data_IF_834178217435
#
_entry.id   IF_834178217435
#
_cell.length_a   1.000
_cell.length_b   1.000
_cell.length_c   1.000
_cell.angle_alpha   90.00
_cell.angle_beta   90.00
_cell.angle_gamma   90.00
#
_symmetry.space_group_name_H-M   'P 1'
#
loop_
_entity.id
_entity.type
_entity.pdbx_description
1 polymer ?
#
# COMPACT_ATOMS: atom_id res chain seq x y z
N UNK A 1 0.38 62.28 -56.50
CA UNK A 1 -0.58 61.31 -57.14
C UNK A 1 -0.98 60.30 -56.32
N UNK A 2 -1.93 59.82 -55.31
CA UNK A 2 -3.13 58.86 -55.04
C UNK A 2 -2.07 57.12 -55.73
N UNK A 3 -2.25 56.76 -53.72
CA UNK A 3 -3.12 55.95 -53.35
C UNK A 3 -1.86 54.37 -53.63
N UNK A 4 -2.06 52.97 -52.92
CA UNK A 4 -2.41 53.12 -51.48
C UNK A 4 -1.92 51.65 -50.95
N UNK A 5 -2.03 51.67 -49.30
CA UNK A 5 -1.95 50.27 -48.71
C UNK A 5 -0.90 49.32 -48.75
N UNK A 6 -0.71 48.42 -47.88
CA UNK A 6 -1.80 48.63 -46.52
C UNK A 6 -0.42 48.25 -45.46
N UNK A 7 -0.65 48.74 -44.17
CA UNK A 7 0.25 48.43 -43.09
C UNK A 7 -1.44 47.51 -42.01
N UNK A 8 -0.82 47.31 -40.73
CA UNK A 8 -1.12 47.35 -39.20
C UNK A 8 -0.98 45.50 -39.12
N UNK A 9 -0.09 45.34 -38.36
CA UNK A 9 0.11 44.39 -37.59
C UNK A 9 -0.56 44.44 -36.14
N UNK A 10 -1.83 44.00 -35.41
CA UNK A 10 -2.45 44.41 -34.98
C UNK A 10 -2.00 42.81 -33.47
N UNK A 11 -1.42 43.57 -32.43
CA UNK A 11 -2.13 42.94 -31.04
C UNK A 11 -1.61 41.46 -30.65
N UNK A 12 -0.69 41.75 -29.69
CA UNK A 12 -1.19 41.41 -28.45
C UNK A 12 -1.62 39.75 -27.67
N UNK A 13 -0.62 39.02 -27.65
CA UNK A 13 -0.55 38.08 -26.86
C UNK A 13 0.60 38.11 -25.92
N UNK A 14 -0.26 38.74 -24.61
CA UNK A 14 0.53 38.28 -23.17
C UNK A 14 0.39 36.89 -22.77
N UNK A 15 1.01 36.28 -23.01
CA UNK A 15 0.93 35.07 -22.85
C UNK A 15 1.12 34.61 -21.31
N UNK A 16 0.74 34.74 -19.86
CA UNK A 16 0.47 34.12 -18.96
C UNK A 16 1.24 32.70 -18.29
N UNK A 17 2.67 32.85 -18.54
CA UNK A 17 3.50 31.47 -18.04
C UNK A 17 3.49 31.69 -16.73
N UNK A 18 2.65 31.21 -16.18
CA UNK A 18 2.31 30.36 -15.12
C UNK A 18 2.98 28.67 -15.35
N UNK A 19 4.18 28.92 -15.31
CA UNK A 19 4.81 27.70 -14.74
C UNK A 19 4.37 27.19 -13.59
N UNK A 20 3.51 26.75 -13.54
CA UNK A 20 2.94 25.53 -12.17
C UNK A 20 4.13 24.67 -11.97
N UNK A 21 5.04 25.02 -11.04
CA UNK A 21 5.97 23.62 -10.34
C UNK A 21 5.55 23.25 -10.09
N UNK A 22 5.05 21.55 -10.89
CA UNK A 22 4.90 20.65 -10.67
C UNK A 22 5.41 19.92 -9.13
N UNK A 23 4.52 20.05 -7.72
CA UNK A 23 5.17 20.09 -6.89
C UNK A 23 5.70 18.53 -6.77
N UNK A 24 6.22 17.70 -6.20
CA UNK A 24 6.90 16.33 -6.03
C UNK A 24 5.77 15.99 -5.05
N UNK A 25 5.03 16.46 -4.37
CA UNK A 25 4.47 15.43 -3.66
C UNK A 25 2.54 15.67 -3.86
N UNK A 26 2.33 15.66 -4.54
CA UNK A 26 0.86 16.55 -5.13
C UNK A 26 0.13 15.40 -4.67
N UNK A 27 0.40 13.95 -4.62
CA UNK A 27 -1.38 13.03 -3.93
C UNK A 27 -0.67 13.22 -2.72
N UNK A 28 0.41 13.07 -2.11
CA UNK A 28 0.25 13.47 -0.39
C UNK A 28 0.21 14.49 -0.07
N UNK A 29 0.17 16.06 -0.38
CA UNK A 29 -0.12 17.03 0.27
C UNK A 29 -1.48 17.35 0.10
N UNK A 30 -2.53 16.65 -1.16
CA UNK A 30 -3.92 16.64 -0.67
C UNK A 30 -4.39 15.85 -0.01
N UNK A 31 -3.86 14.29 0.21
CA UNK A 31 -4.41 13.14 0.65
C UNK A 31 -4.49 13.06 2.43
N UNK A 32 -3.27 14.30 2.45
CA UNK A 32 -2.82 14.67 4.28
C UNK A 32 -3.68 15.98 4.65
N UNK A 33 -4.30 16.79 4.20
CA UNK A 33 -4.31 17.74 4.64
C UNK A 33 -5.78 17.85 5.61
N UNK A 34 -5.39 18.67 6.94
CA UNK A 34 -6.32 18.06 7.97
C UNK A 34 -7.61 19.09 7.54
N UNK A 35 -7.03 20.02 6.49
CA UNK A 35 -8.18 21.03 6.56
C UNK A 35 -9.08 21.20 5.55
N UNK A 36 -9.07 20.46 4.71
CA UNK A 36 -10.02 19.72 3.40
C UNK A 36 -11.04 18.63 4.04
N UNK A 37 -10.66 18.19 5.41
CA UNK A 37 -11.32 17.03 5.85
C UNK A 37 -11.17 15.59 5.00
N UNK A 38 -12.25 15.38 4.61
CA UNK A 38 -12.69 13.65 3.59
C UNK A 38 -12.45 14.32 2.33
N UNK A 39 -13.95 15.85 2.24
CA UNK A 39 -13.87 15.94 0.34
C UNK A 39 -12.43 15.93 -0.14
N UNK A 40 -11.33 17.08 1.05
CA UNK A 40 -9.93 17.13 0.58
C UNK A 40 -9.09 15.60 -0.43
N UNK A 41 -9.53 14.99 -0.01
CA UNK A 41 -8.93 13.30 -0.58
C UNK A 41 -10.10 13.17 -1.89
N UNK A 42 -10.95 12.67 -1.53
CA UNK A 42 -11.90 12.63 -2.85
C UNK A 42 -11.71 13.84 -3.79
N UNK A 43 -11.47 14.83 -3.39
CA UNK A 43 -11.06 15.82 -4.37
C UNK A 43 -9.21 15.67 -5.00
N UNK A 44 -8.79 14.97 -4.13
CA UNK A 44 -7.22 14.40 -4.69
C UNK A 44 -7.35 13.49 -5.77
N UNK A 45 -8.36 12.33 -5.42
CA UNK A 45 -8.33 11.44 -6.54
C UNK A 45 -9.01 11.47 -7.41
N UNK A 46 -9.92 12.19 -7.07
CA UNK A 46 -10.73 12.68 -8.38
C UNK A 46 -10.49 14.74 -9.52
N UNK A 47 -9.55 14.23 -8.70
CA UNK A 47 -8.57 15.67 -9.51
C UNK A 47 -7.24 14.79 -10.32
N UNK A 48 -6.95 13.98 -9.55
CA UNK A 48 -6.07 13.07 -10.16
C UNK A 48 -6.17 11.97 -11.26
N UNK A 49 -7.89 11.54 -11.18
CA UNK A 49 -8.53 11.29 -12.36
C UNK A 49 -9.44 11.44 -12.65
N UNK A 50 -10.06 12.70 -13.28
CA UNK A 50 -11.06 13.42 -14.03
C UNK A 50 -11.58 12.37 -14.92
N UNK A 51 -11.68 11.10 -15.09
CA UNK A 51 -12.33 10.60 -16.24
C UNK A 51 -13.19 9.14 -15.49
N UNK A 52 -13.41 9.16 -13.90
CA UNK A 52 -13.81 7.61 -13.80
C UNK A 52 -15.45 8.29 -12.96
N UNK A 53 -16.27 8.27 -14.14
CA UNK A 53 -17.35 8.26 -13.79
C UNK A 53 -18.01 7.29 -13.61
N UNK A 54 -17.64 6.25 -12.42
CA UNK A 54 -18.33 4.86 -12.20
C UNK A 54 -19.57 5.00 -12.77
N UNK A 55 -20.22 4.09 -13.71
CA UNK A 55 -21.13 3.49 -14.20
C UNK A 55 -21.45 2.54 -13.54
N UNK A 56 -22.22 2.75 -13.46
CA UNK A 56 -23.01 1.01 -12.14
C UNK A 56 -22.92 -0.01 -12.93
N UNK A 57 -22.89 0.07 -14.10
CA UNK A 57 -23.24 -1.35 -15.04
C UNK A 57 -21.75 -2.27 -15.17
N UNK A 58 -20.74 -1.79 -14.66
CA UNK A 58 -19.33 -2.68 -14.75
C UNK A 58 -19.31 -3.98 -13.29
N UNK A 59 -20.18 -3.74 -12.07
CA UNK A 59 -20.43 -4.52 -11.14
C UNK A 59 -21.29 -5.30 -11.59
N UNK A 60 -22.28 -5.26 -12.37
CA UNK A 60 -23.52 -6.48 -12.74
C UNK A 60 -22.93 -7.43 -13.51
N UNK A 61 -21.79 -7.36 -14.28
CA UNK A 61 -22.01 -8.65 -15.02
C UNK A 61 -20.81 -9.68 -14.55
N UNK A 62 -20.55 -9.16 -12.72
CA UNK A 62 -19.52 -10.53 -11.98
C UNK A 62 -20.47 -11.63 -11.64
N UNK A 63 -20.57 -12.67 -12.68
CA UNK A 63 -21.32 -13.63 -12.83
C UNK A 63 -20.28 -14.78 -11.20
N UNK A 64 -20.68 -14.78 -10.16
CA UNK A 64 -19.76 -15.23 -8.99
C UNK A 64 -20.36 -16.93 -9.71
N UNK A 65 -19.23 -17.84 -9.80
CA UNK A 65 -18.99 -18.98 -9.94
C UNK A 65 -18.17 -19.73 -9.47
N UNK A 66 -18.45 -20.75 -8.51
CA UNK A 66 -17.52 -21.43 -7.65
C UNK A 66 -16.18 -21.46 -7.04
N UNK A 67 -16.82 -20.34 -6.03
CA UNK A 67 -16.28 -20.46 -4.64
C UNK A 67 -16.69 -21.44 -3.16
N UNK A 68 -15.98 -22.07 -2.58
CA UNK A 68 -16.42 -22.51 -1.43
C UNK A 68 -17.51 -21.61 -0.32
N UNK A 69 -18.29 -21.76 -0.10
CA UNK A 69 -19.09 -20.51 0.47
C UNK A 69 -19.02 -19.90 1.85
N UNK A 70 -17.42 -20.41 1.87
CA UNK A 70 -16.82 -19.65 3.47
C UNK A 70 -15.67 -18.76 3.48
N UNK A 71 -15.16 -18.74 2.35
CA UNK A 71 -13.88 -17.42 1.99
C UNK A 71 -14.55 -16.43 1.28
N UNK A 72 -14.26 -15.10 1.99
CA UNK A 72 -14.35 -13.65 1.32
C UNK A 72 -13.56 -13.60 0.18
N UNK A 73 -14.39 -12.71 -0.99
CA UNK A 73 -13.87 -12.71 -2.36
C UNK A 73 -12.06 -11.78 -1.75
N UNK A 74 -11.23 -12.76 -2.88
CA UNK A 74 -10.02 -12.40 -2.82
C UNK A 74 -9.59 -11.07 -3.38
N UNK A 75 -11.08 -10.76 -4.33
CA UNK A 75 -10.56 -9.09 -4.94
C UNK A 75 -10.33 -8.09 -3.71
N UNK A 76 -11.03 -8.33 -2.66
CA UNK A 76 -11.30 -7.94 -1.69
C UNK A 76 -10.02 -7.79 -0.69
N UNK A 77 -8.98 -8.69 -0.90
CA UNK A 77 -7.41 -8.96 0.04
C UNK A 77 -6.23 -8.39 -0.83
N UNK A 78 -6.41 -8.46 -2.24
CA UNK A 78 -5.93 -7.36 -3.12
C UNK A 78 -6.63 -5.82 -3.31
N UNK A 79 -7.53 -5.51 -3.16
CA UNK A 79 -8.04 -4.02 -2.30
C UNK A 79 -6.91 -3.43 -2.09
N UNK A 80 -5.88 -2.56 -2.32
CA UNK A 80 -5.00 -1.65 -2.16
C UNK A 80 -5.74 -0.46 -1.58
N UNK A 81 -6.52 -0.84 -0.27
CA UNK A 81 -6.88 -0.01 1.20
C UNK A 81 -6.35 0.95 1.41
N UNK A 82 -4.82 0.94 0.92
CA UNK A 82 -4.22 2.10 0.62
C UNK A 82 -5.01 3.51 0.17
N UNK A 83 -5.54 3.01 -1.26
CA UNK A 83 -6.77 3.89 -1.42
C UNK A 83 -8.00 4.27 -0.52
N UNK A 84 -8.46 3.70 0.57
CA UNK A 84 -8.74 3.78 1.38
C UNK A 84 -8.48 4.30 2.58
N UNK A 85 -7.07 4.59 2.74
CA UNK A 85 -6.52 5.01 3.98
C UNK A 85 -7.19 6.80 3.75
N UNK A 86 -7.51 7.36 2.80
CA UNK A 86 -7.89 8.33 2.86
C UNK A 86 -9.33 8.81 2.32
N UNK A 87 -10.33 7.66 2.26
CA UNK A 87 -11.55 7.87 1.98
C UNK A 87 -12.65 7.98 2.53
N UNK A 88 -13.74 8.66 2.60
CA UNK A 88 -14.45 8.91 3.71
C UNK A 88 -15.16 7.57 4.37
N UNK A 89 -16.55 7.93 5.51
CA UNK A 89 -17.45 7.24 5.72
C UNK A 89 -18.57 7.27 4.73
N UNK A 90 -18.83 8.42 4.67
CA UNK A 90 -19.92 8.61 3.60
C UNK A 90 -20.30 7.58 2.27
N UNK A 91 -19.49 7.47 1.77
CA UNK A 91 -19.20 6.76 0.48
C UNK A 91 -19.42 4.55 0.88
N UNK A 92 -18.59 4.77 2.08
CA UNK A 92 -19.31 2.82 2.19
C UNK A 92 -20.11 3.06 3.20
N UNK A 93 -20.63 3.80 3.91
CA UNK A 93 -21.99 3.88 4.56
C UNK A 93 -22.56 5.11 4.24
N UNK A 94 -23.79 4.43 3.16
CA UNK A 94 -24.93 5.53 2.88
C UNK A 94 -25.28 6.73 3.58
N UNK A 95 -25.45 8.05 3.40
CA UNK A 95 -26.37 9.12 3.83
C UNK A 95 -27.03 8.67 4.90
N UNK A 96 -27.56 7.77 5.46
CA UNK A 96 -27.77 7.63 6.77
C UNK A 96 -27.16 7.26 7.74
N UNK A 97 -26.59 8.64 8.21
CA UNK A 97 -25.21 8.42 9.15
C UNK A 97 -25.68 8.31 10.67
N UNK A 98 -26.65 7.18 10.95
CA UNK A 98 -26.50 6.54 12.24
C UNK A 98 -26.80 4.95 12.25
N UNK A 99 -27.27 3.92 11.20
CA UNK A 99 -28.03 3.12 11.09
C UNK A 99 -26.15 2.35 10.73
N UNK A 100 -25.39 2.81 9.75
CA UNK A 100 -24.48 1.98 8.89
C UNK A 100 -23.12 2.19 9.69
N UNK A 101 -22.84 3.72 10.63
CA UNK A 101 -21.84 3.69 11.89
C UNK A 101 -22.18 2.18 12.35
N UNK A 102 -23.22 1.86 13.14
CA UNK A 102 -24.10 0.69 13.90
C UNK A 102 -23.97 -0.61 13.23
N UNK A 103 -23.62 -1.00 12.25
CA UNK A 103 -23.31 -2.31 11.59
C UNK A 103 -21.53 -2.38 11.33
N UNK A 104 -20.90 -1.48 10.86
CA UNK A 104 -19.52 -1.64 11.12
C UNK A 104 -19.10 -1.59 12.90
N UNK A 105 -20.07 -1.36 13.66
CA UNK A 105 -19.27 -1.54 15.39
C UNK A 105 -19.73 -2.48 15.44
N UNK A 106 -20.63 -2.90 15.08
CA UNK A 106 -21.43 -4.59 14.90
C UNK A 106 -20.49 -5.88 14.14
N UNK A 107 -20.01 -5.54 13.18
CA UNK A 107 -18.77 -6.09 12.23
C UNK A 107 -17.80 -6.37 13.12
N UNK A 108 -17.18 -5.05 13.64
CA UNK A 108 -15.96 -4.92 14.38
C UNK A 108 -15.95 -6.22 15.43
N UNK A 109 -17.36 -5.69 16.73
CA UNK A 109 -17.33 -6.27 17.49
C UNK A 109 -17.20 -8.15 17.13
N UNK A 110 -18.09 -8.41 16.28
CA UNK A 110 -18.51 -9.91 16.04
C UNK A 110 -16.89 -10.75 15.68
N UNK A 111 -16.45 -9.88 14.62
CA UNK A 111 -15.19 -10.20 13.96
C UNK A 111 -13.90 -10.54 14.79
N UNK A 112 -14.18 -9.65 15.80
CA UNK A 112 -12.70 -9.99 16.72
C UNK A 112 -13.54 -10.50 18.22
N UNK A 113 -14.66 -10.80 18.27
CA UNK A 113 -14.81 -12.13 19.08
C UNK A 113 -14.64 -13.50 18.22
N UNK A 114 -15.00 -13.56 17.54
CA UNK A 114 -14.85 -14.84 16.46
C UNK A 114 -13.07 -15.04 16.31
N UNK A 115 -12.17 -14.32 16.06
CA UNK A 115 -11.01 -14.22 15.81
C UNK A 115 -10.02 -14.34 17.23
N UNK A 116 -10.64 -13.81 18.54
CA UNK A 116 -10.00 -14.20 19.34
C UNK A 116 -10.75 -16.00 20.07
N UNK A 117 -12.05 -16.49 20.01
CA UNK A 117 -12.30 -17.76 19.71
C UNK A 117 -11.99 -18.95 19.13
N UNK A 118 -11.51 -18.22 17.76
CA UNK A 118 -10.44 -19.13 16.90
C UNK A 118 -8.92 -19.03 17.26
N UNK A 119 -8.88 -18.11 17.60
CA UNK A 119 -6.86 -18.03 18.60
C UNK A 119 -7.06 -19.08 19.78
N UNK A 120 -8.11 -19.03 20.68
CA UNK A 120 -8.36 -19.99 22.46
C UNK A 120 -8.43 -21.24 21.46
N UNK A 121 -9.11 -21.87 20.52
CA UNK A 121 -9.83 -23.42 20.35
C UNK A 121 -8.39 -24.03 19.78
N UNK A 122 -8.05 -25.31 20.33
CA UNK A 122 -7.18 -26.28 19.36
C UNK A 122 -7.48 -26.49 17.91
N UNK A 123 -6.87 -27.19 17.12
CA UNK A 123 -6.65 -27.00 15.70
C UNK A 123 -7.63 -27.65 14.87
N UNK A 124 -8.95 -28.38 15.21
CA UNK A 124 -9.67 -28.78 14.75
C UNK A 124 -10.91 -27.82 13.92
N UNK A 125 -10.70 -26.54 13.99
CA UNK A 125 -11.19 -25.26 13.22
C UNK A 125 -10.00 -24.71 12.44
N UNK A 126 -9.71 -24.75 11.76
CA UNK A 126 -8.74 -24.03 11.09
C UNK A 126 -9.58 -23.75 9.84
N UNK A 127 -10.62 -23.88 9.28
CA UNK A 127 -11.51 -24.25 8.14
C UNK A 127 -12.07 -22.71 7.84
N UNK A 128 -11.97 -22.25 9.30
CA UNK A 128 -12.63 -21.16 10.02
C UNK A 128 -12.00 -19.92 10.31
N UNK A 129 -10.79 -19.88 10.33
CA UNK A 129 -9.62 -19.36 10.72
C UNK A 129 -9.27 -18.43 10.24
N UNK A 130 -8.84 -18.90 8.91
CA UNK A 130 -8.53 -17.83 7.54
C UNK A 130 -9.60 -16.95 7.52
N UNK A 131 -10.79 -17.49 7.33
CA UNK A 131 -11.68 -16.30 6.66
C UNK A 131 -12.19 -15.63 8.17
N UNK A 132 -11.68 -15.99 9.13
CA UNK A 132 -12.04 -15.01 10.53
C UNK A 132 -10.94 -13.82 10.28
N UNK A 133 -9.78 -14.33 10.00
CA UNK A 133 -8.08 -13.40 10.07
C UNK A 133 -8.77 -12.22 8.77
N UNK A 134 -9.37 -12.64 7.66
CA UNK A 134 -9.45 -12.01 6.25
C UNK A 134 -10.57 -11.15 7.07
N UNK A 135 -11.25 -11.30 7.24
CA UNK A 135 -12.41 -10.49 7.65
C UNK A 135 -11.67 -9.48 8.97
N UNK A 136 -11.10 -9.84 9.97
CA UNK A 136 -10.73 -8.60 10.48
C UNK A 136 -9.57 -7.99 10.17
N UNK A 137 -8.58 -8.13 9.05
CA UNK A 137 -8.14 -7.20 8.05
C UNK A 137 -8.62 -6.17 7.54
N UNK A 138 -9.61 -6.98 6.88
CA UNK A 138 -10.51 -5.93 6.12
C UNK A 138 -10.97 -4.85 7.00
N UNK A 139 -11.58 -5.19 8.36
CA UNK A 139 -11.99 -4.37 9.49
C UNK A 139 -11.00 -3.01 9.97
N UNK A 140 -9.54 -3.24 10.49
CA UNK A 140 -8.53 -3.08 10.17
C UNK A 140 -8.35 -2.00 9.01
N UNK A 141 -8.44 -2.12 7.74
CA UNK A 141 -8.47 -1.42 6.80
C UNK A 141 -9.43 -0.25 6.58
N UNK A 142 -10.59 -0.93 6.28
CA UNK A 142 -11.84 0.03 6.81
C UNK A 142 -11.71 1.35 7.94
N UNK A 143 -11.28 0.78 9.04
CA UNK A 143 -10.94 1.73 10.06
C UNK A 143 -9.65 2.61 9.87
N UNK A 144 -8.12 2.43 9.26
CA UNK A 144 -7.51 3.09 8.99
C UNK A 144 -8.23 4.18 7.60
N UNK A 145 -9.14 3.97 7.14
CA UNK A 145 -9.85 5.24 6.48
C UNK A 145 -10.77 5.83 6.64
N UNK A 146 -11.19 5.62 8.06
CA UNK A 146 -11.98 6.42 9.16
C UNK A 146 -11.76 7.80 9.63
N UNK A 147 -12.22 9.12 9.32
CA UNK A 147 -11.07 10.55 9.43
C UNK A 147 -11.27 10.76 11.31
N UNK A 148 -11.60 9.80 11.73
CA UNK A 148 -11.95 10.07 13.46
C UNK A 148 -10.49 9.17 13.86
N UNK A 149 -9.50 10.03 14.89
CA UNK A 149 -8.21 9.61 15.48
C UNK A 149 -8.47 8.83 16.25
N UNK A 150 -9.68 8.83 17.00
CA UNK A 150 -9.58 7.78 18.77
C UNK A 150 -10.02 6.54 17.67
N UNK A 151 -10.91 6.74 16.46
CA UNK A 151 -10.95 4.80 15.79
C UNK A 151 -9.44 4.45 15.06
N UNK A 152 -8.87 5.38 14.66
CA UNK A 152 -7.58 5.26 14.21
C UNK A 152 -6.51 4.76 15.23
N UNK A 153 -6.55 5.44 16.49
CA UNK A 153 -6.01 4.72 17.63
C UNK A 153 -6.41 3.68 18.30
N UNK A 154 -7.86 3.30 18.21
CA UNK A 154 -7.96 1.82 18.47
C UNK A 154 -7.64 0.93 17.78
N UNK A 155 -7.86 0.88 16.50
CA UNK A 155 -7.54 -0.15 15.16
C UNK A 155 -6.05 -0.24 15.19
N UNK A 156 -4.68 0.79 15.42
CA UNK A 156 -3.95 0.70 15.18
C UNK A 156 -3.24 0.04 16.71
N UNK A 157 -3.31 0.68 17.69
CA UNK A 157 -3.16 -0.39 19.09
C UNK A 157 -4.15 -1.45 19.95
N UNK A 158 -5.11 -1.75 18.97
CA UNK A 158 -5.48 -3.29 19.40
C UNK A 158 -6.16 -4.04 18.37
N UNK A 159 -6.58 -3.39 17.43
CA UNK A 159 -6.98 -4.30 16.02
C UNK A 159 -5.98 -4.84 15.22
N UNK A 160 -4.97 -3.71 14.21
CA UNK A 160 -4.29 -4.54 14.07
C UNK A 160 -3.13 -5.37 14.63
N UNK A 161 -2.39 -5.32 15.90
CA UNK A 161 -1.60 -6.45 16.53
C UNK A 161 -2.98 -7.62 16.83
N UNK A 162 -3.65 -7.63 17.20
CA UNK A 162 -4.52 -8.59 17.35
C UNK A 162 -5.15 -9.49 16.28
N UNK A 163 -4.84 -8.73 14.85
CA UNK A 163 -4.92 -9.60 13.50
C UNK A 163 -3.57 -10.06 13.61
N UNK A 164 -2.45 -9.37 13.92
CA UNK A 164 -1.20 -10.14 13.19
C UNK A 164 -0.62 -11.04 14.50
N UNK A 165 -1.10 -11.14 15.71
CA UNK A 165 -1.05 -12.45 16.64
C UNK A 165 -2.04 -13.63 16.10
N UNK A 166 -3.23 -13.13 15.69
CA UNK A 166 -3.84 -14.38 14.92
C UNK A 166 -3.28 -15.03 14.02
N UNK A 167 -2.66 -14.37 12.70
CA UNK A 167 -1.63 -14.79 11.94
C UNK A 167 -0.21 -15.72 11.99
N UNK A 168 -0.30 -14.94 13.33
CA UNK A 168 1.30 -15.95 13.58
C UNK A 168 0.33 -17.30 14.25
N UNK A 169 -0.59 -16.85 15.42
CA UNK A 169 -0.93 -18.03 16.01
C UNK A 169 -1.27 -19.37 15.23
N UNK A 170 -1.83 -18.51 13.88
CA UNK A 170 -2.39 -20.10 12.86
C UNK A 170 -1.60 -20.48 12.34
N UNK A 171 -0.59 -20.03 12.13
CA UNK A 171 0.76 -19.91 11.49
C UNK A 171 1.02 -20.32 10.07
N UNK A 172 0.17 -18.58 9.69
CA UNK A 172 -0.11 -18.55 8.11
C UNK A 172 1.43 -17.52 8.07
N UNK A 173 2.20 -17.23 8.79
CA UNK A 173 3.66 -16.06 8.61
C UNK A 173 4.15 -17.30 8.45
N UNK A 174 5.14 -17.20 7.02
CA UNK A 174 6.39 -17.97 6.35
C UNK A 174 5.84 -19.26 5.57
N UNK A 175 4.53 -18.62 4.79
CA UNK A 175 3.57 -19.59 3.93
C UNK A 175 4.39 -19.71 2.63
N UNK A 176 4.70 -21.06 2.35
CA UNK A 176 5.16 -20.47 0.76
C UNK A 176 4.80 -21.79 0.35
N UNK A 177 4.08 -21.46 -1.37
CA UNK A 177 4.22 -22.59 -2.20
C UNK A 177 4.98 -23.50 -2.60
N UNK A 178 4.94 -24.58 -2.43
CA UNK A 178 5.58 -25.86 -2.85
C UNK A 178 6.10 -25.47 -4.58
N UNK A 179 7.12 -25.61 -4.19
CA UNK A 179 8.38 -25.89 -5.92
C UNK A 179 8.44 -26.82 -6.79
N UNK A 180 7.71 -28.06 -5.85
CA UNK A 180 7.95 -29.43 -7.08
C UNK A 180 6.23 -29.50 -7.23
N UNK A 181 6.63 -29.61 -8.90
CA UNK A 181 5.45 -29.68 -9.33
C UNK A 181 4.07 -30.94 -9.30
N UNK A 182 3.31 -30.83 -8.69
CA UNK A 182 2.08 -31.56 -8.28
C UNK A 182 1.17 -31.42 -6.78
N UNK A 183 1.54 -29.70 -6.96
CA UNK A 183 0.32 -28.81 -5.87
C UNK A 183 -0.93 -29.23 -6.32
N UNK A 184 -1.73 -29.74 -5.39
CA UNK A 184 -3.16 -29.80 -5.93
C UNK A 184 -3.87 -28.41 -6.19
N UNK A 185 -4.59 -28.02 -7.12
CA UNK A 185 -5.17 -26.80 -6.95
C UNK A 185 -6.00 -26.08 -6.16
N UNK A 186 -6.45 -27.30 -5.18
CA UNK A 186 -7.40 -27.05 -3.90
C UNK A 186 -5.96 -25.88 -2.76
N UNK A 187 -5.02 -26.73 -2.89
CA UNK A 187 -3.78 -26.36 -1.61
C UNK A 187 -3.11 -25.45 -2.12
N UNK A 188 -2.89 -25.45 -3.43
CA UNK A 188 -2.37 -23.30 -4.12
C UNK A 188 -3.13 -22.73 -3.35
N UNK A 189 -4.06 -22.62 -3.43
CA UNK A 189 -5.97 -21.75 -3.36
C UNK A 189 -5.42 -21.27 -1.77
N UNK A 190 -5.39 -22.24 -1.31
CA UNK A 190 -5.26 -22.03 0.67
C UNK A 190 -3.91 -21.62 0.64
N UNK A 191 -3.10 -21.91 0.19
CA UNK A 191 -1.39 -21.41 0.40
C UNK A 191 -1.58 -19.56 0.15
N UNK A 192 -1.91 -19.79 -1.20
CA UNK A 192 -2.19 -18.19 -1.97
C UNK A 192 -3.02 -17.26 -1.11
N UNK A 193 -3.94 -17.79 -0.31
CA UNK A 193 -4.96 -16.65 0.14
C UNK A 193 -4.22 -16.69 1.70
N UNK A 194 -3.02 -17.62 2.47
CA UNK A 194 -2.55 -17.73 3.56
C UNK A 194 -1.63 -16.28 3.27
N UNK A 195 -0.85 -16.34 2.08
CA UNK A 195 0.40 -15.49 1.80
C UNK A 195 -0.37 -14.13 1.51
N UNK A 196 -1.51 -13.86 0.61
CA UNK A 196 -1.98 -12.63 0.77
C UNK A 196 -2.79 -12.07 1.74
N UNK A 197 -3.04 -12.37 2.68
CA UNK A 197 -3.75 -12.13 4.19
C UNK A 197 -2.36 -11.64 4.88
N UNK A 198 -0.96 -12.71 4.58
CA UNK A 198 -0.02 -12.00 5.73
C UNK A 198 0.33 -10.40 5.04
N UNK A 199 0.69 -10.69 3.55
CA UNK A 199 0.96 -8.97 2.83
C UNK A 199 0.03 -8.20 3.42
N UNK A 200 -1.28 -8.59 2.97
CA UNK A 200 -1.97 -7.37 3.67
C UNK A 200 -2.08 -6.82 4.69
N UNK A 201 -1.49 -7.74 5.97
CA UNK A 201 -1.98 -7.44 7.30
C UNK A 201 -0.11 -6.62 7.30
N UNK A 202 0.77 -7.24 6.91
CA UNK A 202 2.12 -6.15 6.58
C UNK A 202 1.82 -5.14 6.01
N UNK A 203 1.44 -4.53 5.33
CA UNK A 203 1.12 -3.33 4.54
C UNK A 203 0.33 -2.25 5.12
N UNK A 204 -0.65 -2.72 5.86
CA UNK A 204 -1.73 -2.15 6.89
C UNK A 204 -0.36 -1.54 7.94
N UNK A 205 0.26 -2.32 8.47
CA UNK A 205 1.29 -2.28 9.84
C UNK A 205 2.37 -1.42 8.80
N UNK A 206 2.78 -1.44 7.95
CA UNK A 206 3.69 -0.44 7.18
C UNK A 206 3.06 1.17 7.50
N UNK A 207 1.89 0.68 6.61
CA UNK A 207 1.24 2.10 6.16
C UNK A 207 1.17 3.20 8.10
N UNK A 208 0.43 2.09 8.73
CA UNK A 208 0.51 2.88 10.03
C UNK A 208 2.16 3.45 10.60
N UNK A 209 3.26 2.89 10.15
CA UNK A 209 4.53 2.90 10.51
C UNK A 209 4.52 4.65 9.75
N UNK A 210 4.23 4.62 8.52
CA UNK A 210 4.56 5.56 7.52
C UNK A 210 3.73 6.97 7.92
N UNK A 211 2.58 6.43 7.91
CA UNK A 211 1.55 7.78 7.84
C UNK A 211 1.31 8.26 9.79
N UNK A 212 1.44 7.51 10.41
CA UNK A 212 1.27 7.54 11.91
C UNK A 212 2.46 7.84 12.75
N UNK A 213 3.20 7.49 12.48
CA UNK A 213 4.69 7.02 12.89
C UNK A 213 4.39 5.77 14.16
N UNK A 214 3.40 4.84 13.91
CA UNK A 214 3.29 3.96 14.82
C UNK A 214 4.60 2.90 14.68
N UNK A 215 4.63 2.73 15.70
CA UNK A 215 5.94 1.93 15.97
C UNK A 215 5.40 0.24 15.00
N UNK A 216 5.96 -0.18 14.51
CA UNK A 216 5.23 -1.56 13.76
C UNK A 216 5.48 -2.69 14.63
N UNK A 217 4.04 -3.48 14.35
CA UNK A 217 3.69 -4.63 15.03
C UNK A 217 4.35 -5.81 14.29
N UNK A 218 4.89 -6.08 12.89
CA UNK A 218 5.08 -7.02 12.33
C UNK A 218 6.65 -6.50 12.02
N UNK A 219 7.68 -7.28 12.31
CA UNK A 219 9.14 -7.63 11.27
C UNK A 219 8.90 -7.94 10.17
N UNK A 220 10.04 -7.23 9.29
CA UNK A 220 10.33 -7.60 8.11
C UNK A 220 11.05 -9.12 8.09
N UNK A 221 10.95 -9.40 9.05
CA UNK A 221 12.13 -11.52 8.81
C UNK A 221 11.05 -12.08 8.97
N UNK A 222 9.71 -11.46 9.30
CA UNK A 222 8.43 -12.33 9.14
C UNK A 222 8.20 -12.95 7.80
N UNK A 223 8.15 -11.86 6.90
CA UNK A 223 7.88 -12.31 5.45
C UNK A 223 9.01 -12.95 5.07
N UNK A 224 9.14 -14.14 5.33
CA UNK A 224 9.82 -15.06 4.75
C UNK A 224 9.42 -15.91 4.34
N UNK A 225 7.98 -16.01 3.66
CA UNK A 225 6.95 -16.58 2.93
C UNK A 225 7.12 -16.16 1.76
N UNK A 226 6.53 -17.26 0.56
CA UNK A 226 6.48 -16.82 -0.89
C UNK A 226 5.68 -15.42 -0.87
N UNK A 227 6.60 -14.86 -2.07
CA UNK A 227 5.37 -13.24 -2.55
C UNK A 227 4.29 -13.76 -3.19
N UNK A 228 3.11 -12.98 -3.10
CA UNK A 228 1.65 -13.00 -3.74
C UNK A 228 1.94 -13.42 -5.27
N UNK A 229 1.64 -14.83 -6.06
CA UNK A 229 1.60 -14.92 -7.44
C UNK A 229 1.20 -14.17 -8.05
N UNK A 230 1.02 -14.02 -9.34
CA UNK A 230 0.45 -13.06 -10.46
C UNK A 230 -1.25 -13.18 -10.45
N UNK A 231 -1.73 -12.56 -10.36
CA UNK A 231 -3.22 -12.63 -10.63
C UNK A 231 -3.94 -13.76 -11.93
N UNK A 232 -2.98 -14.15 -12.93
CA UNK A 232 -3.31 -14.75 -13.70
C UNK A 232 -3.78 -15.93 -12.88
N UNK A 233 -2.81 -16.28 -12.15
CA UNK A 233 -2.64 -17.87 -11.69
C UNK A 233 -3.56 -18.27 -10.35
N UNK A 234 -3.85 -16.78 -9.53
CA UNK A 234 -4.55 -16.25 -8.42
C UNK A 234 -6.34 -16.49 -9.25
N UNK A 235 -6.47 -15.82 -10.35
CA UNK A 235 -7.82 -15.73 -10.49
C UNK A 235 -8.36 -16.94 -11.59
N UNK A 236 -7.80 -17.63 -11.94
CA UNK A 236 -7.76 -18.79 -12.46
C UNK A 236 -9.09 -19.28 -12.20
N UNK A 237 -10.10 -20.00 -12.72
CA UNK A 237 -11.60 -20.71 -12.90
C UNK A 237 -11.71 -21.66 -12.75
N UNK A 238 -10.39 -22.27 -13.54
CA UNK A 238 -10.68 -23.90 -13.06
C UNK A 238 -9.36 -24.40 -13.01
N UNK A 239 -9.08 -25.04 -12.83
CA UNK A 239 -7.56 -25.94 -13.07
C UNK A 239 -6.93 -25.81 -14.20
N UNK A 240 -7.93 -26.37 -14.63
CA UNK A 240 -7.37 -26.26 -16.11
C UNK A 240 -6.85 -24.86 -16.47
N UNK A 241 -7.44 -24.15 -16.16
CA UNK A 241 -6.72 -22.54 -16.24
C UNK A 241 -5.56 -22.70 -15.41
N UNK A 242 -5.71 -22.94 -13.91
CA UNK A 242 -4.16 -22.50 -13.28
C UNK A 242 -2.95 -23.42 -13.79
N UNK A 243 -3.38 -24.91 -14.07
CA UNK A 243 -2.29 -25.38 -14.71
C UNK A 243 -1.08 -24.63 -16.35
N UNK A 244 -2.59 -23.88 -17.09
CA UNK A 244 -2.27 -23.48 -18.11
C UNK A 244 -1.10 -21.93 -17.69
N UNK A 245 -1.90 -21.07 -16.90
CA UNK A 245 -1.04 -20.08 -16.24
C UNK A 245 0.42 -20.07 -15.28
N UNK A 246 0.37 -21.54 -14.85
CA UNK A 246 1.46 -21.77 -14.38
C UNK A 246 2.23 -22.49 -15.12
N UNK A 247 2.13 -23.00 -15.85
CA UNK A 247 3.33 -23.28 -16.57
C UNK A 247 4.15 -23.08 -17.30
N UNK A 248 3.25 -21.17 -17.82
CA UNK A 248 3.69 -20.00 -18.69
C UNK A 248 4.15 -19.41 -17.33
N UNK A 249 4.55 -19.56 -16.33
CA UNK A 249 5.31 -18.89 -15.06
C UNK A 249 6.72 -19.56 -14.45
N UNK A 250 6.54 -21.33 -14.95
CA UNK A 250 7.75 -21.73 -14.50
C UNK A 250 8.63 -21.92 -14.80
N UNK A 251 9.10 -21.05 -16.39
CA UNK A 251 10.01 -20.04 -17.20
C UNK A 251 11.02 -19.05 -16.66
N UNK A 252 9.76 -18.53 -15.36
CA UNK A 252 10.01 -17.59 -14.80
C UNK A 252 10.57 -17.66 -12.77
N UNK A 253 10.55 -18.82 -12.67
CA UNK A 253 10.78 -18.92 -10.88
C UNK A 253 11.99 -18.72 -10.34
N UNK A 254 12.21 -17.85 -9.88
CA UNK A 254 12.50 -19.10 -7.86
C UNK A 254 11.84 -17.68 -6.97
N UNK A 255 10.73 -17.50 -6.80
CA UNK A 255 10.14 -16.01 -6.16
C UNK A 255 10.65 -16.22 -4.74
N UNK A 256 11.04 -14.99 -4.37
CA UNK A 256 11.87 -14.32 -3.35
C UNK A 256 10.65 -14.21 -2.36
N UNK A 257 10.98 -14.02 -0.69
CA UNK A 257 10.12 -13.17 -0.19
C UNK A 257 10.51 -12.05 -0.09
N UNK A 258 9.39 -10.85 0.43
CA UNK A 258 9.82 -9.68 0.57
C UNK A 258 10.92 -9.51 1.88
N UNK A 259 11.79 -10.35 2.53
CA UNK A 259 12.30 -10.14 3.20
C UNK A 259 13.89 -10.05 2.51
N UNK A 260 13.90 -11.50 1.58
CA UNK A 260 15.07 -11.50 0.36
C UNK A 260 15.30 -9.91 -0.52
N UNK A 261 13.82 -9.71 -0.42
CA UNK A 261 13.92 -8.19 -1.99
C UNK A 261 14.71 -6.99 -0.98
N UNK A 262 13.96 -7.11 0.20
CA UNK A 262 14.49 -6.11 1.20
C UNK A 262 15.77 -6.16 1.42
N UNK A 263 16.46 -7.26 1.73
CA UNK A 263 17.93 -7.53 1.52
C UNK A 263 18.60 -6.98 0.60
N UNK A 264 18.28 -7.61 -0.32
CA UNK A 264 18.99 -7.56 -1.76
C UNK A 264 19.07 -5.85 -2.12
N UNK A 265 17.99 -5.52 -1.90
CA UNK A 265 18.23 -3.75 -2.24
C UNK A 265 18.76 -3.05 -1.41
N UNK A 266 19.08 -3.67 -0.08
CA UNK A 266 20.41 -3.21 0.64
C UNK A 266 21.55 -3.00 0.55
N UNK A 267 21.93 -4.76 0.17
CA UNK A 267 23.16 -5.71 -0.07
C UNK A 267 24.03 -5.06 -0.84
N UNK A 268 25.29 -5.46 -0.98
CA UNK A 268 26.16 -4.78 -2.59
C UNK A 268 25.46 -5.13 -3.64
N UNK A 269 26.98 -4.39 -4.20
CA UNK A 269 26.14 -4.48 -6.12
C UNK A 269 25.76 -6.44 -6.56
N UNK A 270 27.06 -6.87 -6.21
CA UNK A 270 27.04 -8.07 -6.94
C UNK A 270 26.21 -8.70 -6.42
N UNK A 271 25.58 -8.93 -5.15
CA UNK A 271 24.29 -9.97 -4.50
C UNK A 271 23.26 -9.29 -5.10
N UNK A 272 22.93 -7.63 -5.35
CA UNK A 272 21.69 -7.13 -5.91
C UNK A 272 21.26 -7.37 -7.34
N UNK A 273 22.53 -7.66 -8.19
CA UNK A 273 22.87 -8.45 -9.43
C UNK A 273 21.77 -10.19 -9.74
N UNK A 274 22.38 -10.65 -8.80
CA UNK A 274 21.85 -12.00 -8.56
C UNK A 274 20.40 -12.02 -8.21
N UNK A 275 19.91 -11.16 -7.67
CA UNK A 275 18.53 -10.97 -6.80
C UNK A 275 17.52 -10.89 -7.86
N UNK A 276 17.64 -10.96 -9.38
CA UNK A 276 16.52 -11.17 -10.24
C UNK A 276 15.17 -10.25 -9.80
N UNK A 277 15.60 -8.85 -9.05
CA UNK A 277 14.79 -7.91 -8.55
C UNK A 277 13.81 -7.42 -9.84
N UNK A 278 14.09 -7.14 -10.95
CA UNK A 278 13.41 -6.35 -12.38
C UNK A 278 12.34 -7.43 -12.54
N UNK A 279 12.19 -8.98 -12.25
CA UNK A 279 10.90 -9.20 -12.43
C UNK A 279 9.80 -8.98 -11.73
N UNK A 280 9.71 -8.30 -10.61
CA UNK A 280 8.91 -7.69 -9.81
C UNK A 280 7.66 -7.21 -10.15
N UNK A 281 6.81 -7.50 -9.67
CA UNK A 281 5.49 -6.57 -9.76
C UNK A 281 5.44 -5.13 -9.30
N UNK A 282 4.42 -4.31 -9.68
CA UNK A 282 4.63 -3.24 -9.31
C UNK A 282 3.69 -3.02 -7.62
N UNK A 283 3.00 -4.33 -7.47
CA UNK A 283 2.25 -4.41 -6.29
C UNK A 283 3.49 -4.85 -5.47
N UNK A 284 4.29 -5.86 -5.41
CA UNK A 284 5.45 -6.56 -5.10
C UNK A 284 6.31 -5.44 -4.35
N UNK A 285 6.37 -4.42 -5.89
CA UNK A 285 7.79 -3.18 -5.35
C UNK A 285 6.90 -2.22 -4.43
N UNK A 286 5.56 -1.94 -4.33
CA UNK A 286 4.67 -1.25 -3.52
C UNK A 286 5.22 -1.66 -1.77
N UNK A 287 5.07 -2.86 -1.86
CA UNK A 287 4.87 -3.71 -0.29
C UNK A 287 6.74 -3.76 -0.17
N UNK A 288 7.43 -3.69 -1.35
CA UNK A 288 8.88 -3.67 -0.72
C UNK A 288 9.35 -2.27 0.36
N UNK A 289 9.02 -1.16 -1.24
CA UNK A 289 8.92 0.15 -0.44
C UNK A 289 8.31 0.21 1.26
N UNK A 290 7.12 -0.12 1.59
CA UNK A 290 7.02 -0.03 2.62
C UNK A 290 7.23 -1.08 3.34
N UNK A 291 8.04 -1.70 3.42
CA UNK A 291 9.15 -2.51 4.40
C UNK A 291 10.02 -1.60 4.54
N UNK A 292 10.70 -0.95 3.35
CA UNK A 292 11.87 0.26 3.84
C UNK A 292 11.21 0.93 4.85
N UNK A 293 10.35 1.36 5.08
CA UNK A 293 9.61 2.40 6.17
C UNK A 293 10.11 1.96 7.19
N UNK A 294 9.68 0.48 7.64
CA UNK A 294 10.20 -0.05 8.70
C UNK A 294 11.60 -0.33 9.19
N UNK A 295 12.32 -0.32 8.50
CA UNK A 295 13.69 0.27 8.31
C UNK A 295 13.98 1.82 8.48
N UNK A 296 13.88 2.44 8.10
CA UNK A 296 13.55 4.20 8.60
C UNK A 296 13.38 4.33 9.91
N UNK A 297 11.76 3.88 10.31
CA UNK A 297 11.52 4.01 11.83
C UNK A 297 12.65 3.29 12.60
N UNK A 298 12.84 2.35 12.36
CA UNK A 298 14.19 1.63 13.68
C UNK A 298 15.02 2.78 13.57
N UNK A 299 15.89 2.60 12.21
CA UNK A 299 16.89 3.69 12.63
C UNK A 299 16.77 5.20 13.14
N UNK A 300 15.38 5.95 13.34
CA UNK A 300 14.91 6.89 14.02
C UNK A 300 14.74 6.42 15.58
N UNK A 301 14.02 5.05 15.52
CA UNK A 301 13.84 4.31 16.95
C UNK A 301 14.53 4.08 17.91
N UNK A 302 15.93 3.21 17.00
CA UNK A 302 16.56 1.92 17.77
C UNK A 302 18.24 2.82 17.60
N UNK A 303 18.70 3.72 17.90
CA UNK A 303 20.28 4.32 18.03
C UNK A 303 20.82 3.57 17.06
N UNK A 304 20.49 3.32 15.47
CA UNK A 304 21.31 2.65 15.12
C UNK A 304 22.46 3.84 14.47
N UNK A 305 23.56 2.78 14.11
CA UNK A 305 24.59 3.13 13.77
C UNK A 305 23.96 3.88 12.15
N UNK A 306 24.80 5.56 12.17
CA UNK A 306 24.62 6.40 10.90
C UNK A 306 24.83 6.31 9.70
N UNK A 307 26.27 5.38 9.42
CA UNK A 307 27.15 4.61 8.67
C UNK A 307 26.08 3.66 7.97
N UNK A 308 24.85 3.02 8.61
CA UNK A 308 23.72 2.59 7.71
C UNK A 308 23.07 2.79 6.75
N UNK A 309 22.79 4.13 7.33
CA UNK A 309 21.88 5.35 6.80
C UNK A 309 22.20 4.89 4.80
N UNK A 310 22.76 5.01 4.33
CA UNK A 310 23.94 4.56 3.29
C UNK A 310 23.33 3.67 2.53
N UNK A 311 23.34 3.23 3.44
CA UNK A 311 22.80 1.71 2.57
C UNK A 311 20.89 1.68 2.05
N UNK A 312 20.37 2.15 3.20
CA UNK A 312 18.92 2.16 3.23
C UNK A 312 18.49 3.38 2.05
N UNK A 313 19.39 4.36 2.11
CA UNK A 313 19.18 5.29 0.75
C UNK A 313 19.24 4.64 -0.34
N UNK A 314 20.60 3.60 -0.68
CA UNK A 314 20.82 3.00 -2.14
C UNK A 314 19.74 2.04 -2.04
N UNK A 315 19.28 1.52 -1.39
CA UNK A 315 18.10 0.74 -1.01
C UNK A 315 17.06 1.59 -2.21
N UNK A 316 16.34 2.43 -1.54
CA UNK A 316 15.54 3.54 -2.03
C UNK A 316 15.77 4.15 -3.35
N UNK A 317 17.06 3.95 -3.83
CA UNK A 317 17.59 4.60 -5.10
C UNK A 317 17.15 3.39 -6.28
N UNK A 318 17.64 2.14 -5.84
CA UNK A 318 17.41 0.99 -6.79
C UNK A 318 15.98 0.76 -6.35
N UNK A 319 15.19 0.50 -5.35
CA UNK A 319 13.82 0.61 -5.65
C UNK A 319 13.15 1.66 -6.49
N UNK A 320 13.57 2.45 -6.62
CA UNK A 320 12.73 3.88 -7.68
C UNK A 320 13.05 3.28 -9.00
N UNK A 321 14.53 2.80 -9.46
CA UNK A 321 15.01 2.63 -10.53
C UNK A 321 13.79 1.32 -11.24
N UNK A 322 13.76 0.10 -10.06
CA UNK A 322 12.91 -1.07 -10.46
C UNK A 322 11.45 -0.57 -10.61
N UNK A 323 10.75 0.23 -10.00
CA UNK A 323 9.63 0.93 -10.11
C UNK A 323 9.57 1.54 -11.29
N UNK A 324 10.29 2.33 -11.73
CA UNK A 324 10.06 2.89 -13.19
C UNK A 324 10.34 2.20 -13.94
N UNK A 325 11.31 1.14 -14.19
CA UNK A 325 11.26 -0.08 -15.18
C UNK A 325 10.00 -0.84 -15.16
N UNK A 326 9.30 -1.36 -13.90
CA UNK A 326 8.09 -1.90 -13.80
C UNK A 326 6.86 -1.09 -14.16
N UNK A 327 6.97 0.38 -14.66
CA UNK A 327 5.93 1.07 -14.90
C UNK A 327 5.10 0.93 -15.74
N UNK A 328 6.77 1.05 -17.12
CA UNK A 328 7.16 1.65 -18.15
C UNK A 328 7.05 0.04 -19.03
N UNK A 329 6.19 -0.80 -18.69
CA UNK A 329 5.99 -1.67 -18.64
C UNK A 329 4.56 -2.21 -18.90
N UNK A 330 3.96 -1.34 -18.46
CA UNK A 330 2.20 -0.74 -18.28
C UNK A 330 1.61 0.26 -19.34
N UNK A 331 1.28 -0.06 -20.58
CA UNK A 331 0.41 0.79 -20.98
C UNK A 331 -0.04 2.17 -20.50
N UNK A 332 0.34 3.16 -20.81
CA UNK A 332 -0.16 4.29 -20.67
C UNK A 332 -1.24 4.92 -20.14
N UNK A 333 -2.79 3.58 -20.77
CA UNK A 333 -3.97 4.09 -20.43
C UNK A 333 -4.36 2.97 -19.36
N UNK A 334 -3.47 1.93 -19.13
CA UNK A 334 -3.85 1.51 -17.79
C UNK A 334 -3.22 1.46 -16.60
N UNK A 335 -2.29 2.45 -16.34
CA UNK A 335 -1.81 2.77 -15.72
C UNK A 335 -2.82 4.13 -14.48
N UNK A 336 -4.10 4.37 -14.92
CA UNK A 336 -5.28 4.96 -14.44
C UNK A 336 -5.68 3.45 -13.02
N UNK A 337 -5.58 2.44 -13.82
CA UNK A 337 -5.71 1.11 -12.53
C UNK A 337 -5.25 0.76 -11.77
N UNK A 338 -3.84 1.32 -11.32
CA UNK A 338 -3.00 1.19 -10.48
C UNK A 338 -3.07 1.92 -8.85
N UNK A 339 -4.44 2.33 -9.28
CA UNK A 339 -4.97 3.45 -7.79
C UNK A 339 -4.12 4.16 -7.32
N UNK A 340 -3.86 3.98 -5.51
CA UNK A 340 -2.83 5.05 -5.25
C UNK A 340 -1.21 4.58 -4.81
N UNK A 341 -1.14 3.01 -5.67
CA UNK A 341 0.54 2.60 -5.11
C UNK A 341 1.02 2.90 -6.48
N UNK A 342 0.39 3.81 -7.69
CA UNK A 342 0.97 4.71 -8.57
C UNK A 342 1.95 5.67 -7.45
N UNK A 343 1.80 6.23 -6.58
CA UNK A 343 2.01 7.30 -6.09
C UNK A 343 3.42 6.78 -4.65
N UNK A 344 3.70 5.28 -4.90
CA UNK A 344 4.71 4.94 -4.27
C UNK A 344 5.77 5.63 -4.02
N UNK A 345 6.30 6.20 -5.38
CA UNK A 345 7.50 7.52 -5.63
C UNK A 345 7.32 8.51 -4.58
N UNK A 346 6.50 8.88 -4.28
CA UNK A 346 6.33 9.64 -2.90
C UNK A 346 6.66 9.41 -1.61
N UNK A 347 6.06 8.55 -1.50
CA UNK A 347 6.86 7.56 -0.43
C UNK A 347 8.16 7.31 -0.02
N UNK A 348 8.80 7.31 -1.29
CA UNK A 348 10.17 6.64 -1.30
C UNK A 348 10.85 8.09 -0.96
N UNK A 349 10.42 9.08 -1.55
CA UNK A 349 10.69 10.81 -1.55
C UNK A 349 10.89 10.85 0.18
N UNK A 350 9.80 10.88 0.49
CA UNK A 350 9.76 11.27 1.56
C UNK A 350 10.51 10.61 3.03
N UNK A 351 10.83 9.45 1.99
CA UNK A 351 11.63 8.38 3.11
C UNK A 351 12.59 8.74 3.29
N UNK A 352 13.15 9.25 1.94
CA UNK A 352 14.78 9.97 1.82
C UNK A 352 14.75 10.46 2.44
N UNK A 353 13.66 11.59 2.86
CA UNK A 353 14.15 13.73 3.34
C UNK A 353 13.79 13.02 4.71
N UNK A 354 13.41 12.27 5.42
CA UNK A 354 13.76 11.63 6.36
C UNK A 354 14.90 11.29 6.83
N UNK A 355 15.66 10.23 5.97
CA UNK A 355 16.61 9.87 6.22
C UNK A 355 17.82 11.35 6.16
N UNK A 356 17.59 11.30 5.25
CA UNK A 356 18.23 13.06 5.29
C UNK A 356 19.12 14.05 6.53
N UNK A 357 17.18 14.51 7.12
CA UNK A 357 17.03 14.68 8.34
C UNK A 357 17.90 14.39 9.65
N UNK A 358 17.62 12.91 9.85
CA UNK A 358 18.85 11.79 10.34
C UNK A 358 20.11 12.11 10.56
N UNK A 359 20.82 12.29 9.11
CA UNK A 359 21.94 12.78 9.05
C UNK A 359 22.42 14.25 9.49
N UNK A 360 21.57 14.97 8.93
CA UNK A 360 21.32 16.07 9.48
C UNK A 360 21.33 16.74 10.96
N UNK A 361 20.94 15.98 11.60
CA UNK A 361 20.12 16.03 13.42
C UNK A 361 19.45 16.96 13.25
N UNK A 362 18.28 17.03 12.85
CA UNK A 362 17.13 17.87 12.15
C UNK A 362 15.76 17.23 12.82
N UNK A 363 16.11 15.96 13.54
CA UNK A 363 14.92 15.59 13.96
C UNK A 363 13.69 16.25 15.30
N UNK A 364 14.02 17.61 15.86
CA UNK A 364 13.54 18.05 16.52
C UNK A 364 12.42 18.76 16.12
N UNK A 365 12.87 19.65 15.07
CA UNK A 365 12.32 20.71 14.20
C UNK A 365 10.98 20.20 13.37
N UNK A 366 9.96 19.07 13.17
CA UNK A 366 9.34 18.80 12.62
C UNK A 366 8.02 17.90 13.76
N UNK A 367 7.13 18.03 14.09
CA UNK A 367 6.08 16.84 14.85
C UNK A 367 6.32 15.28 14.66
N UNK A 368 6.26 15.23 13.26
CA UNK A 368 6.64 13.96 12.54
C UNK A 368 7.98 12.92 13.09
N UNK A 369 9.00 13.56 13.06
CA UNK A 369 10.42 13.84 13.31
C UNK A 369 10.73 12.61 14.69
N UNK A 370 9.76 13.73 15.95
CA UNK A 370 9.86 13.17 17.41
C UNK A 370 9.28 12.15 17.87
N UNK A 371 9.31 10.99 16.81
CA UNK A 371 8.51 9.51 17.27
C UNK A 371 7.54 9.26 18.04
N UNK A 372 7.24 10.64 18.04
CA UNK A 372 5.79 10.71 18.75
C UNK A 372 4.58 9.64 17.78
N UNK A 373 3.42 8.99 18.04
CA UNK A 373 2.86 8.38 17.33
C UNK A 373 1.52 9.11 17.16
N UNK A 374 0.78 9.36 16.07
CA UNK A 374 -0.13 10.73 15.66
C UNK A 374 -0.98 10.19 14.48
N UNK A 375 -2.68 10.13 15.33
CA UNK A 375 -3.81 9.63 14.56
C UNK A 375 -4.16 10.71 13.95
N UNK A 376 -4.21 11.85 13.57
CA UNK A 376 -4.64 13.25 13.21
C UNK A 376 -4.17 13.46 12.11
N UNK A 377 -3.41 12.55 11.38
CA UNK A 377 -2.36 12.45 9.90
C UNK A 377 -1.93 14.01 9.67
N UNK A 378 -2.09 15.13 11.05
CA UNK A 378 -1.48 16.62 10.89
C UNK A 378 -0.15 16.56 10.91
N UNK A 379 0.74 15.77 11.64
CA UNK A 379 2.23 15.73 12.21
C UNK A 379 2.64 15.29 10.73
N UNK A 380 2.05 14.31 9.94
CA UNK A 380 2.39 13.66 8.46
C UNK A 380 2.43 14.84 7.31
N UNK A 381 1.57 15.82 7.44
CA UNK A 381 1.17 16.66 6.47
C UNK A 381 1.84 17.96 6.49
N UNK A 382 2.37 18.01 7.91
CA UNK A 382 3.26 19.08 8.17
C UNK A 382 4.85 18.62 7.91
N UNK A 383 4.82 17.61 7.86
CA UNK A 383 6.40 16.80 7.02
C UNK A 383 6.34 17.08 5.60
N UNK A 384 5.08 16.69 4.63
CA UNK A 384 5.10 16.85 3.51
C UNK A 384 5.23 18.06 3.00
N UNK A 385 4.94 19.28 3.69
CA UNK A 385 4.73 20.40 3.36
C UNK A 385 6.11 21.14 3.97
N UNK A 386 6.66 20.62 4.54
CA UNK A 386 8.05 21.30 4.70
C UNK A 386 8.90 20.64 3.62
N UNK A 387 8.89 19.35 3.28
CA UNK A 387 9.67 18.73 2.06
C UNK A 387 9.10 19.80 0.97
N UNK A 388 8.12 19.71 0.37
CA UNK A 388 7.74 19.78 -0.33
C UNK A 388 8.33 21.53 -0.91
N UNK A 389 7.95 22.83 -0.08
CA UNK A 389 9.07 23.90 -0.39
C UNK A 389 10.25 23.52 -0.48
N UNK A 390 11.07 22.82 0.21
CA UNK A 390 12.55 22.67 -0.20
C UNK A 390 12.59 22.29 -1.72
N UNK A 391 11.86 21.30 -1.61
CA UNK A 391 12.29 20.21 -3.02
C UNK A 391 11.96 21.68 -4.22
N UNK A 392 10.85 22.30 -3.79
CA UNK A 392 10.65 24.02 -4.80
C UNK A 392 11.76 24.61 -5.11
N UNK A 393 12.48 25.23 -3.71
CA UNK A 393 13.22 26.28 -3.66
C UNK A 393 14.66 25.71 -3.86
N UNK A 394 15.46 24.46 -4.31
CA UNK A 394 16.26 23.80 -4.91
C UNK A 394 16.42 23.46 -6.23
N UNK A 395 15.33 24.17 -7.28
CA UNK A 395 15.17 24.44 -8.20
C UNK A 395 15.23 25.88 -9.04
#
# INVERSE_FOLDING_TARGET
MLSARQGLSEHGHEANRTTKTQSRLPFLLLSTDPSKGSEGVMAAVAAAEPHVKQTDTDLENLQVSAWSADTIDPRMLHMDFSSILFADDDLMLGSSGQGDRSLVELSEKYTFTELKRYATRAADSLDHFLPACQAANMIVSLQCSIGDPNTRKRMACQRQPAVVDAARAAGFVGVAHSLCGGTEWTDFLHREACIRLVTSVFTNDALLTCFFNHPPSMAIAELSGSMPSPNEVWQAKSEAEFYTHSHQLEGLQGQKSFREAINALMSEQAAYAEAGLEKLSLSQLHTTVLGCQHVVFNYRASMLPKSGLATVMRALDRWALLWATALDRIEPHDRKWLGIAKYAPEIAFISRKVLEAILREQEGDLRYLRLIANYDSSAFHELICHFATEAEASV
#
